data_IF_886449924716
#
_entry.id   IF_886449924716
#
_cell.length_a   1.000
_cell.length_b   1.000
_cell.length_c   1.000
_cell.angle_alpha   90.00
_cell.angle_beta   90.00
_cell.angle_gamma   90.00
#
_symmetry.space_group_name_H-M   'P 1'
#
loop_
_entity.id
_entity.type
_entity.pdbx_description
1 polymer ?
#
# COMPACT_ATOMS: atom_id res chain seq x y z
N UNK A 1 -9.86 -12.01 0.70
CA UNK A 1 -8.57 -10.82 0.94
C UNK A 1 -9.07 -9.88 1.85
N UNK A 2 -9.07 -9.74 3.45
CA UNK A 2 -9.51 -8.56 4.01
C UNK A 2 -8.83 -7.53 3.87
N UNK A 3 -8.80 -6.53 3.66
CA UNK A 3 -7.92 -4.99 4.40
C UNK A 3 -8.15 -5.22 5.85
N UNK A 4 -6.82 -5.11 6.56
CA UNK A 4 -6.91 -5.05 7.88
C UNK A 4 -6.35 -3.49 8.28
N UNK A 5 -5.49 -3.01 7.40
CA UNK A 5 -4.64 -1.84 7.98
C UNK A 5 -4.57 -0.40 6.55
N UNK A 6 -5.18 0.27 6.05
CA UNK A 6 -4.64 1.12 5.22
C UNK A 6 -3.65 2.05 6.48
N UNK A 7 -2.22 2.82 5.48
CA UNK A 7 -1.78 3.28 6.01
C UNK A 7 -1.23 4.74 4.64
N UNK A 8 -1.06 5.83 4.86
CA UNK A 8 -0.98 6.80 4.08
C UNK A 8 0.34 7.11 4.11
N UNK A 9 1.02 7.87 2.60
CA UNK A 9 2.46 7.64 2.46
C UNK A 9 2.85 8.80 3.58
N UNK A 10 4.25 8.63 3.96
CA UNK A 10 4.45 9.56 5.06
C UNK A 10 4.28 9.03 6.60
N UNK A 11 3.55 8.11 6.80
CA UNK A 11 3.21 7.35 8.06
C UNK A 11 4.42 6.44 8.51
N UNK A 12 4.23 6.09 9.95
CA UNK A 12 5.32 4.93 10.53
C UNK A 12 5.64 3.53 9.57
N UNK A 13 6.04 3.40 8.88
CA UNK A 13 6.28 1.97 7.84
C UNK A 13 6.15 1.97 6.50
N UNK A 14 5.41 3.30 6.40
CA UNK A 14 5.25 3.62 4.36
C UNK A 14 6.77 4.40 4.04
N UNK A 15 7.22 5.10 5.36
CA UNK A 15 8.87 6.14 4.62
C UNK A 15 9.58 5.42 4.11
N UNK A 16 9.39 4.05 3.49
CA UNK A 16 10.63 3.41 2.76
C UNK A 16 9.91 3.31 1.71
N UNK A 17 8.03 2.89 1.52
CA UNK A 17 7.62 2.75 0.17
C UNK A 17 7.56 4.23 -0.68
N UNK A 18 7.43 5.44 0.52
CA UNK A 18 7.34 6.69 -0.31
C UNK A 18 8.56 7.28 -0.84
N UNK A 19 9.49 6.87 -0.17
CA UNK A 19 11.06 6.61 -0.76
C UNK A 19 11.39 6.12 -2.14
N UNK A 20 10.32 5.26 -2.24
CA UNK A 20 11.13 4.15 -3.55
C UNK A 20 9.92 5.21 -4.52
N UNK A 21 8.29 5.08 -4.58
CA UNK A 21 7.39 5.52 -5.16
C UNK A 21 7.03 6.84 -5.55
N UNK A 22 7.35 7.78 -4.56
CA UNK A 22 7.32 9.07 -4.63
C UNK A 22 5.78 9.65 -4.36
N UNK A 23 5.79 10.35 -5.23
CA UNK A 23 4.09 11.07 -5.27
C UNK A 23 3.21 10.28 -5.92
N UNK A 24 3.76 9.18 -6.41
CA UNK A 24 2.72 8.18 -7.18
C UNK A 24 2.20 7.19 -6.22
N UNK A 25 3.14 6.98 -5.27
CA UNK A 25 2.41 6.27 -3.97
C UNK A 25 1.16 7.04 -3.33
N UNK A 26 -0.17 6.48 -3.51
CA UNK A 26 -1.40 6.70 -3.29
C UNK A 26 -1.82 5.84 -1.68
N UNK A 27 -1.38 4.71 -1.58
CA UNK A 27 -1.55 4.30 -0.24
C UNK A 27 -1.30 3.04 0.37
N UNK A 28 -0.65 2.40 0.82
CA UNK A 28 0.01 0.98 1.77
C UNK A 28 -1.31 0.09 2.27
N UNK A 29 -1.62 -0.81 1.91
CA UNK A 29 -2.86 -1.98 2.56
C UNK A 29 -1.62 -2.91 2.80
N UNK A 30 -2.16 -2.97 4.04
CA UNK A 30 -2.17 -4.64 5.05
C UNK A 30 -3.29 -5.23 5.14
N UNK A 31 -3.09 -6.82 4.24
CA UNK A 31 -4.36 -7.48 4.13
C UNK A 31 -3.70 -9.01 4.49
N UNK A 32 -5.27 -9.69 4.88
CA UNK A 32 -5.37 -10.81 5.48
C UNK A 32 -5.89 -11.54 4.45
N UNK A 33 -5.19 -13.17 4.19
CA UNK A 33 -6.35 -13.98 3.43
C UNK A 33 -5.96 -15.03 4.24
N UNK A 34 -7.73 -15.17 4.94
CA UNK A 34 -7.68 -16.49 5.93
C UNK A 34 -7.26 -17.71 5.33
N UNK A 35 -8.13 -17.63 4.12
CA UNK A 35 -8.15 -19.53 3.22
C UNK A 35 -6.63 -19.68 2.86
N UNK A 36 -5.69 -18.42 2.37
CA UNK A 36 -4.09 -19.13 2.32
C UNK A 36 -3.75 -19.41 3.63
N UNK A 37 -3.95 -18.95 4.33
CA UNK A 37 -3.17 -17.74 5.70
C UNK A 37 -1.89 -17.24 5.36
N UNK A 38 -2.09 -15.92 4.78
CA UNK A 38 -1.59 -15.44 3.94
C UNK A 38 -1.67 -13.90 4.21
N UNK A 39 -0.27 -13.03 4.60
CA UNK A 39 -0.59 -11.81 4.93
C UNK A 39 0.49 -11.30 3.93
N UNK A 40 -0.20 -9.99 3.25
CA UNK A 40 0.02 -9.05 2.14
C UNK A 40 -0.04 -7.89 2.61
N UNK A 41 1.51 -7.56 2.14
CA UNK A 41 1.80 -5.77 2.09
C UNK A 41 1.32 -5.64 0.65
N UNK A 42 0.58 -4.47 0.05
CA UNK A 42 -0.08 -4.03 -1.27
C UNK A 42 0.26 -2.63 -1.35
N UNK A 43 0.38 -1.78 -1.98
CA UNK A 43 0.60 -0.47 -2.55
C UNK A 43 -0.10 -0.22 -3.99
N UNK A 44 -0.77 1.08 -3.29
CA UNK A 44 -1.92 1.17 -4.73
C UNK A 44 -1.06 2.66 -5.19
N UNK A 45 -0.98 2.22 -7.07
CA UNK A 45 0.17 3.46 -7.56
C UNK A 45 -0.44 4.46 -8.55
N UNK A 46 -0.34 5.49 -8.90
CA UNK A 46 -0.69 6.00 -9.82
C UNK A 46 0.64 5.33 -11.07
N UNK A 47 -0.28 4.97 -12.11
CA UNK A 47 0.45 4.58 -13.35
C UNK A 47 0.26 5.62 -14.52
N UNK A 48 -1.07 6.20 -14.57
CA UNK A 48 -1.36 7.22 -15.34
C UNK A 48 -2.41 8.45 -14.54
N UNK A 49 -1.88 9.70 -15.46
CA UNK A 49 -2.55 10.77 -14.84
C UNK A 49 -2.78 11.46 -16.57
N UNK A 50 -4.00 11.76 -16.42
CA UNK A 50 -4.37 12.23 -18.02
C UNK A 50 -5.63 13.60 -17.39
N UNK A 51 -5.37 14.97 -17.96
CA UNK A 51 -6.25 15.99 -17.75
C UNK A 51 -7.75 15.65 -17.98
#
# INVERSE_FOLDING_TARGET
MQTKLTLLPGQSGTKKLLRQYGDQLICVRYCYDDYHKKRYKTVELIIEETP
#
